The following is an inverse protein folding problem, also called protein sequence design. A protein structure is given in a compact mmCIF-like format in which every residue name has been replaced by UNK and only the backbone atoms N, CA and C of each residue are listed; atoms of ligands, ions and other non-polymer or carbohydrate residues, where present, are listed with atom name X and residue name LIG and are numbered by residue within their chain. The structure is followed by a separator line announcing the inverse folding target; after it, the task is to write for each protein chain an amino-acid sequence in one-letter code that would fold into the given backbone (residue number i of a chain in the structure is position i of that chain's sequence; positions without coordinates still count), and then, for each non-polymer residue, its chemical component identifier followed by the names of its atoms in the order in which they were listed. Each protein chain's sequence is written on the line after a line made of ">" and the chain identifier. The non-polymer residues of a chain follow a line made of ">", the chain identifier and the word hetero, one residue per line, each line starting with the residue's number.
data_IF_793501456729
#
_entry.id   IF_793501456729
#
_cell.length_a   1.000
_cell.length_b   1.000
_cell.length_c   1.000
_cell.angle_alpha   90.00
_cell.angle_beta   90.00
_cell.angle_gamma   90.00
#
_symmetry.space_group_name_H-M   'P 1'
#
loop_
_entity.id
_entity.type
_entity.pdbx_description
1 polymer ?
#
# COMPACT_ATOMS: atom_id res chain seq x y z
N UNK A 1 -15.77 12.99 -8.57
CA UNK A 1 -16.40 12.48 -8.05
C UNK A 1 -16.36 11.13 -7.71
N UNK A 2 -16.58 11.19 -6.74
CA UNK A 2 -15.84 9.43 -5.91
C UNK A 2 -17.41 8.34 -5.96
N UNK A 3 -17.31 7.60 -6.90
CA UNK A 3 -18.37 6.38 -6.83
C UNK A 3 -17.86 5.90 -5.05
N UNK A 4 -19.10 6.16 -4.46
CA UNK A 4 -18.57 4.86 -3.33
C UNK A 4 -18.72 3.39 -3.95
N UNK A 5 -17.86 2.54 -4.44
CA UNK A 5 -18.20 1.19 -4.52
C UNK A 5 -19.11 0.78 -3.19
N UNK A 6 -20.97 1.30 -3.61
CA UNK A 6 -21.39 0.28 -2.63
C UNK A 6 -20.75 -1.07 -2.72
N UNK A 7 -20.53 -1.72 -1.18
CA UNK A 7 -20.21 -2.78 -0.31
C UNK A 7 -21.51 -3.87 -1.41
N UNK A 8 -21.17 -4.50 -2.22
CA UNK A 8 -22.40 -5.63 -2.88
C UNK A 8 -22.93 -6.50 -1.74
N UNK A 9 -24.31 -6.17 -1.84
CA UNK A 9 -25.39 -6.94 -0.55
C UNK A 9 -24.48 -8.02 -0.51
N UNK A 10 -24.33 -9.08 0.51
CA UNK A 10 -23.99 -10.17 1.14
C UNK A 10 -24.58 -11.21 0.03
N UNK A 11 -24.40 -11.95 -0.98
CA UNK A 11 -25.12 -12.96 -2.13
C UNK A 11 -26.13 -14.02 -0.62
N UNK A 12 -27.56 -12.99 -0.94
CA UNK A 12 -28.31 -14.66 0.01
C UNK A 12 -28.04 -15.54 -0.88
N UNK A 13 -27.19 -16.44 -0.64
CA UNK A 13 -27.07 -17.80 -1.00
C UNK A 13 -28.68 -18.43 -0.69
N UNK A 14 -29.18 -19.26 -1.71
CA UNK A 14 -30.69 -19.79 -1.57
C UNK A 14 -30.65 -21.01 -1.05
N UNK A 15 -29.39 -21.46 -0.38
CA UNK A 15 -29.01 -22.43 0.93
C UNK A 15 -27.54 -22.03 1.57
N UNK A 16 -27.69 -21.70 2.49
CA UNK A 16 -26.89 -21.85 3.76
C UNK A 16 -26.62 -22.95 4.34
N UNK A 17 -25.26 -23.82 3.53
CA UNK A 17 -25.23 -24.84 4.25
C UNK A 17 -24.69 -25.14 5.98
N UNK A 18 -24.02 -24.22 6.42
CA UNK A 18 -23.51 -23.80 7.50
C UNK A 18 -23.31 -22.46 7.94
N UNK A 19 -23.40 -22.26 9.22
CA UNK A 19 -22.64 -21.44 9.90
C UNK A 19 -21.38 -21.72 9.85
N UNK A 20 -21.12 -20.29 9.70
CA UNK A 20 -18.87 -19.87 9.63
C UNK A 20 -19.63 -19.22 11.31
N UNK A 21 -18.48 -19.68 12.34
CA UNK A 21 -18.80 -19.89 13.33
C UNK A 21 -17.16 -19.37 14.26
N UNK A 22 -16.15 -20.26 13.52
CA UNK A 22 -14.81 -20.67 13.19
C UNK A 22 -13.69 -19.37 13.00
N UNK A 23 -14.42 -18.11 12.82
CA UNK A 23 -13.58 -17.16 11.83
C UNK A 23 -13.88 -16.05 12.50
N UNK A 24 -13.12 -15.17 12.87
CA UNK A 24 -12.80 -14.05 13.36
C UNK A 24 -13.63 -13.12 12.07
N UNK A 25 -13.98 -12.08 12.68
CA UNK A 25 -14.16 -11.16 11.66
C UNK A 25 -13.07 -10.50 11.12
N UNK A 26 -12.86 -9.75 9.72
CA UNK A 26 -11.76 -9.10 9.44
C UNK A 26 -11.56 -8.18 10.25
N UNK A 27 -9.86 -7.41 10.75
CA UNK A 27 -9.18 -6.65 11.64
C UNK A 27 -9.29 -5.03 10.18
N UNK A 28 -10.41 -4.40 10.23
CA UNK A 28 -10.16 -3.22 9.77
C UNK A 28 -10.76 -1.71 10.35
N UNK A 29 -10.49 -0.75 9.50
CA UNK A 29 -11.50 0.21 9.93
C UNK A 29 -10.34 0.72 11.51
N UNK A 30 -9.16 0.43 11.52
CA UNK A 30 -8.31 0.63 12.52
C UNK A 30 -7.30 1.49 12.07
N UNK A 31 -6.34 1.96 13.08
CA UNK A 31 -5.59 3.20 12.98
C UNK A 31 -4.48 1.99 12.52
N UNK A 32 -3.22 1.59 11.71
CA UNK A 32 -2.68 0.74 12.05
C UNK A 32 -1.33 1.09 12.70
N UNK A 33 -0.87 2.35 13.07
CA UNK A 33 0.21 2.83 12.88
C UNK A 33 0.14 3.33 15.23
N UNK A 34 -1.57 3.76 15.27
CA UNK A 34 -1.49 4.03 16.80
C UNK A 34 -1.78 2.97 17.35
N UNK A 35 -2.48 1.53 16.84
CA UNK A 35 -2.45 0.52 17.49
C UNK A 35 -1.36 -0.88 17.45
N UNK A 36 -0.23 -0.05 16.86
CA UNK A 36 0.99 -0.52 17.00
C UNK A 36 1.97 0.02 17.70
N UNK A 37 1.81 -0.25 19.46
CA UNK A 37 2.64 -0.06 20.30
C UNK A 37 4.07 0.23 19.83
N UNK A 38 4.38 -1.17 19.35
CA UNK A 38 6.05 -1.30 19.15
C UNK A 38 6.56 -0.52 18.10
N UNK A 39 5.21 0.27 17.15
CA UNK A 39 5.86 0.03 15.79
C UNK A 39 6.16 1.83 16.42
N UNK A 40 5.31 2.53 17.34
CA UNK A 40 5.06 3.87 18.15
C UNK A 40 6.60 4.04 18.86
N UNK A 41 6.76 3.30 20.02
CA UNK A 41 7.87 3.12 20.64
C UNK A 41 9.24 3.68 19.23
N UNK A 42 9.51 2.65 18.85
CA UNK A 42 10.50 2.21 17.83
C UNK A 42 10.62 3.45 16.69
N UNK A 43 9.20 4.23 16.42
CA UNK A 43 9.63 5.61 15.87
C UNK A 43 10.34 6.95 16.69
N UNK A 44 9.84 6.45 18.10
CA UNK A 44 10.20 7.58 19.28
C UNK A 44 11.75 7.61 19.36
N UNK A 45 12.23 6.20 19.55
CA UNK A 45 13.35 6.04 20.57
C UNK A 45 14.46 6.25 18.70
N UNK A 46 13.91 5.89 17.64
CA UNK A 46 14.78 6.37 16.56
C UNK A 46 15.07 7.71 15.97
N UNK A 47 14.52 8.74 16.63
CA UNK A 47 14.06 10.16 16.51
C UNK A 47 13.35 10.09 15.32
N UNK A 48 12.61 9.40 15.02
CA UNK A 48 10.92 9.68 14.09
C UNK A 48 9.82 10.50 14.84
N UNK A 49 9.87 10.57 15.92
CA UNK A 49 8.70 11.16 16.10
C UNK A 49 7.85 12.63 15.41
N UNK A 50 9.10 13.75 14.94
CA UNK A 50 8.25 14.36 14.59
C UNK A 50 7.15 13.88 13.02
N UNK A 51 7.66 13.02 12.93
CA UNK A 51 6.24 11.72 11.95
C UNK A 51 5.07 11.76 12.46
N UNK A 52 4.88 11.48 13.70
CA UNK A 52 3.69 10.76 14.57
C UNK A 52 2.27 11.02 13.35
N UNK A 53 2.23 12.50 13.74
CA UNK A 53 1.26 13.06 13.41
C UNK A 53 0.76 12.45 11.75
N UNK A 54 1.80 12.73 10.92
CA UNK A 54 1.49 12.17 9.63
C UNK A 54 1.48 10.18 9.38
N UNK A 55 2.35 9.36 10.14
CA UNK A 55 2.09 8.42 10.23
C UNK A 55 0.48 8.00 11.04
N UNK A 56 0.31 8.97 12.27
CA UNK A 56 -1.12 8.37 11.87
C UNK A 56 -3.08 8.26 10.95
N UNK A 57 -2.06 9.63 10.46
CA UNK A 57 -3.31 10.09 9.46
C UNK A 57 -2.83 8.63 8.12
N UNK A 58 -1.85 8.52 7.80
CA UNK A 58 -1.32 7.49 6.50
C UNK A 58 -1.59 6.13 7.67
N UNK A 59 -1.79 5.61 9.00
CA UNK A 59 -2.26 4.53 9.58
C UNK A 59 -3.69 4.42 9.50
N UNK A 60 -4.76 5.27 9.80
CA UNK A 60 -5.96 5.41 9.53
C UNK A 60 -6.08 4.93 7.86
N UNK A 61 -5.42 5.70 6.55
CA UNK A 61 -5.99 5.21 5.85
C UNK A 61 -5.39 3.93 5.38
N UNK A 62 -4.25 3.47 5.70
CA UNK A 62 -3.77 2.15 5.47
C UNK A 62 -4.87 1.08 6.37
N UNK A 63 -5.07 1.54 7.51
CA UNK A 63 -6.39 0.30 8.03
C UNK A 63 -7.80 0.23 7.71
N UNK A 64 -7.72 1.20 7.20
CA UNK A 64 -9.27 1.15 6.08
C UNK A 64 -9.83 0.28 5.35
N UNK A 65 -11.00 -0.13 5.94
CA UNK A 65 -11.31 -1.18 4.97
C UNK A 65 -11.06 -1.25 3.32
N UNK A 66 -11.65 0.19 2.68
CA UNK A 66 -11.73 0.58 1.80
C UNK A 66 -10.34 0.13 0.90
N UNK A 67 -8.54 0.45 1.92
CA UNK A 67 -8.13 0.51 1.22
C UNK A 67 -7.12 -0.71 1.26
N UNK A 68 -7.94 -1.56 2.60
CA UNK A 68 -7.53 -2.94 2.59
C UNK A 68 -7.97 -3.66 1.07
N UNK A 69 -9.13 -3.34 0.89
CA UNK A 69 -9.36 -4.00 -0.34
C UNK A 69 -8.64 -3.97 -1.77
N UNK A 70 -7.53 -2.53 -1.74
CA UNK A 70 -7.43 -2.22 -2.59
C UNK A 70 -6.26 -3.78 -2.79
N UNK A 71 -5.52 -3.80 -1.76
CA UNK A 71 -4.77 -4.69 -1.67
C UNK A 71 -5.15 -6.04 -2.04
N UNK A 72 -6.25 -6.84 -1.44
CA UNK A 72 -6.83 -7.95 -2.10
C UNK A 72 -7.60 -7.81 -3.88
N UNK A 73 -8.06 -6.86 -4.32
CA UNK A 73 -7.76 -6.72 -5.29
C UNK A 73 -6.67 -7.02 -6.54
N UNK A 74 -5.98 -5.68 -6.07
CA UNK A 74 -4.58 -5.60 -6.77
C UNK A 74 -4.24 -7.21 -6.58
N UNK A 75 -3.65 -8.15 -5.91
CA UNK A 75 -3.59 -9.71 -5.65
C UNK A 75 -4.85 -10.47 -6.52
N UNK A 76 -5.63 -10.67 -6.33
CA UNK A 76 -6.61 -11.02 -7.17
C UNK A 76 -6.54 -11.40 -8.76
N UNK A 77 -6.07 -9.70 -8.83
CA UNK A 77 -6.25 -9.31 -10.65
C UNK A 77 -4.95 -9.39 -11.30
N UNK A 78 -4.62 -10.50 -11.35
CA UNK A 78 -3.14 -10.69 -11.85
C UNK A 78 -2.48 -9.90 -13.07
N UNK A 79 -1.49 -9.25 -13.26
CA UNK A 79 -1.35 -8.58 -14.76
C UNK A 79 -1.47 -9.31 -15.79
N UNK A 80 -2.06 -8.56 -16.97
CA UNK A 80 -2.55 -9.31 -17.99
C UNK A 80 -1.14 -8.74 -18.97
N UNK A 81 -0.71 -9.55 -20.00
CA UNK A 81 0.13 -9.27 -20.90
C UNK A 81 -0.38 -9.08 -22.51
N UNK A 82 -1.03 -8.31 -23.28
CA UNK A 82 -0.79 -8.04 -24.54
C UNK A 82 0.19 -7.92 -25.58
N UNK A 83 0.64 -8.94 -26.25
CA UNK A 83 1.90 -8.67 -26.69
C UNK A 83 1.33 -8.11 -28.28
N UNK A 84 0.30 -8.30 -28.71
CA UNK A 84 -0.37 -7.25 -30.38
C UNK A 84 -1.66 -6.74 -30.21
N UNK A 85 -2.19 -6.09 -30.87
CA UNK A 85 -3.15 -5.33 -30.77
C UNK A 85 -4.35 -6.00 -31.65
N UNK A 86 -5.68 -6.02 -31.84
CA UNK A 86 -6.48 -6.91 -32.70
C UNK A 86 -6.08 -6.96 -34.19
N UNK A 87 -5.08 -6.17 -34.97
CA UNK A 87 -4.37 -5.22 -36.06
C UNK A 87 -3.60 -6.32 -36.11
N UNK A 88 -2.76 -6.84 -35.07
CA UNK A 88 -1.69 -8.00 -35.33
C UNK A 88 -0.48 -6.79 -35.02
N UNK A 89 -0.05 -5.46 -35.03
CA UNK A 89 0.78 -4.95 -34.49
C UNK A 89 1.30 -4.97 -33.00
N UNK A 90 2.72 -5.25 -32.72
CA UNK A 90 3.33 -5.31 -31.46
C UNK A 90 3.46 -4.51 -30.61
N UNK A 91 2.30 -4.40 -29.50
CA UNK A 91 2.61 -3.40 -28.34
C UNK A 91 3.17 -3.75 -27.24
N UNK A 92 3.16 -5.04 -26.92
CA UNK A 92 3.57 -5.39 -25.50
C UNK A 92 3.08 -4.88 -24.03
N UNK A 93 1.87 -4.96 -24.17
CA UNK A 93 1.57 -3.83 -22.97
C UNK A 93 0.94 -4.88 -22.04
N UNK A 94 1.63 -4.36 -20.77
CA UNK A 94 0.94 -4.92 -19.70
C UNK A 94 -0.09 -3.80 -19.11
N UNK A 95 -1.13 -4.61 -18.57
CA UNK A 95 -2.18 -4.12 -17.92
C UNK A 95 -1.85 -4.82 -16.34
N UNK A 96 -1.90 -3.42 -15.62
CA UNK A 96 -2.63 -4.04 -13.81
C UNK A 96 -3.79 -3.32 -13.46
N UNK A 97 -4.23 -3.83 -12.76
CA UNK A 97 -5.96 -3.61 -12.18
C UNK A 97 -5.88 -2.30 -11.48
N UNK A 98 -6.73 -1.51 -11.69
CA UNK A 98 -6.74 -0.01 -11.12
C UNK A 98 -6.12 0.09 -9.71
N UNK A 99 -6.88 -0.94 -8.54
CA UNK A 99 -5.86 -0.63 -7.73
C UNK A 99 -4.57 -1.02 -7.27
N UNK A 100 -4.03 -1.22 -8.23
CA UNK A 100 -2.51 -1.70 -8.34
C UNK A 100 -1.43 -0.16 -8.46
N UNK A 101 -2.25 0.50 -9.34
CA UNK A 101 -2.12 1.96 -9.58
C UNK A 101 -2.26 2.64 -8.73
N UNK A 102 -3.25 2.94 -7.83
CA UNK A 102 -4.02 3.69 -6.45
C UNK A 102 -2.97 2.99 -5.24
N UNK A 103 -2.20 2.15 -5.45
CA UNK A 103 -1.06 2.04 -3.90
C UNK A 103 -0.28 2.18 -4.60
N UNK A 104 0.19 2.19 -6.30
CA UNK A 104 1.38 3.08 -6.58
C UNK A 104 1.31 4.25 -6.54
N UNK A 105 0.23 5.01 -6.68
CA UNK A 105 0.23 6.35 -6.52
C UNK A 105 0.13 6.95 -4.92
N UNK A 106 -0.75 6.20 -4.12
CA UNK A 106 -0.12 6.69 -2.68
C UNK A 106 0.84 6.18 -2.10
N UNK A 107 2.04 5.33 -2.59
CA UNK A 107 3.39 4.74 -2.49
C UNK A 107 4.19 6.03 -2.14
N UNK A 108 3.65 7.07 -3.88
CA UNK A 108 4.47 7.66 -4.71
C UNK A 108 4.37 9.24 -4.04
N UNK A 109 2.79 9.89 -3.05
CA UNK A 109 2.34 10.57 -3.28
C UNK A 109 2.78 10.98 -1.14
N UNK A 110 3.13 9.81 -0.19
CA UNK A 110 3.35 9.62 0.59
C UNK A 110 5.09 9.57 1.04
N UNK A 111 5.70 9.61 -0.16
CA UNK A 111 7.39 9.87 -0.60
C UNK A 111 7.81 8.85 -0.10
N UNK A 112 7.50 7.42 -0.21
CA UNK A 112 7.68 5.81 0.10
C UNK A 112 9.46 6.24 -0.57
N UNK A 113 9.48 6.01 -2.07
CA UNK A 113 10.10 6.15 -3.15
C UNK A 113 11.42 6.96 -2.22
N UNK A 114 11.18 8.18 -2.04
CA UNK A 114 12.42 8.98 -2.21
C UNK A 114 12.54 10.30 -0.82
N UNK A 115 11.51 10.00 -0.15
CA UNK A 115 11.43 10.91 1.21
C UNK A 115 12.76 11.42 2.01
N UNK A 116 13.54 10.66 2.83
CA UNK A 116 15.25 10.81 3.29
C UNK A 116 15.86 11.22 2.39
N UNK A 117 15.47 11.01 1.23
CA UNK A 117 16.60 11.52 -0.15
C UNK A 117 16.40 13.09 -0.78
N UNK A 118 15.39 13.24 -0.35
CA UNK A 118 14.22 14.63 -0.96
C UNK A 118 14.43 15.72 0.21
N UNK A 119 14.21 14.89 1.23
CA UNK A 119 14.27 15.68 2.76
C UNK A 119 15.12 15.20 3.76
N UNK A 120 16.59 15.03 4.02
CA UNK A 120 17.28 14.84 4.41
C UNK A 120 17.26 15.26 6.36
N UNK A 121 17.34 14.56 6.92
CA UNK A 121 17.41 14.72 8.25
C UNK A 121 17.04 13.70 9.73
N UNK A 122 17.35 13.74 11.16
CA UNK A 122 17.01 13.02 11.59
C UNK A 122 15.48 12.56 11.70
N UNK A 123 16.07 11.30 11.65
CA UNK A 123 14.84 10.17 11.58
C UNK A 123 14.41 9.82 10.58
N UNK A 124 15.01 10.46 9.04
CA UNK A 124 13.90 10.37 8.02
C UNK A 124 14.00 9.15 7.71
N UNK A 125 14.66 8.30 7.74
CA UNK A 125 14.56 7.00 7.45
C UNK A 125 13.84 5.73 8.12
N UNK A 126 13.80 6.62 9.10
CA UNK A 126 12.75 5.90 10.82
C UNK A 126 11.53 6.14 9.86
N UNK A 127 11.05 7.13 9.68
CA UNK A 127 9.99 7.56 9.27
C UNK A 127 9.41 7.11 7.64
N UNK A 128 10.59 7.00 7.01
CA UNK A 128 10.06 6.53 5.79
C UNK A 128 9.95 4.98 5.68
N UNK A 129 10.32 4.23 7.12
CA UNK A 129 10.57 2.97 7.28
C UNK A 129 9.45 2.40 7.73
N UNK A 130 8.53 3.33 8.67
CA UNK A 130 7.77 3.02 9.39
C UNK A 130 5.89 3.10 8.08
N UNK A 131 5.78 4.01 7.50
CA UNK A 131 5.30 4.17 6.19
C UNK A 131 5.36 3.23 5.53
N UNK A 132 6.63 2.33 5.27
CA UNK A 132 6.42 1.31 4.33
C UNK A 132 6.15 -0.56 5.34
N UNK A 133 6.35 -0.36 6.18
CA UNK A 133 6.05 -1.13 7.69
C UNK A 133 4.22 -1.34 7.59
N UNK A 134 3.60 0.06 7.40
CA UNK A 134 2.39 0.43 7.00
C UNK A 134 1.65 -0.45 5.77
N UNK A 135 2.39 0.40 4.77
CA UNK A 135 2.12 0.04 3.57
C UNK A 135 1.76 -1.24 3.18
N UNK A 136 2.77 -2.09 3.42
CA UNK A 136 3.05 -3.48 3.03
C UNK A 136 1.99 -4.17 3.69
N UNK A 137 1.67 -4.25 4.88
CA UNK A 137 0.63 -4.82 5.47
C UNK A 137 -0.61 -4.44 4.43
N UNK A 138 -1.11 -3.97 3.98
CA UNK A 138 -2.03 -4.08 2.56
C UNK A 138 -1.42 -4.77 1.78
N UNK A 139 -0.61 -4.37 0.95
CA UNK A 139 -0.04 -5.42 -0.46
C UNK A 139 1.51 -5.12 -0.45
N UNK A 140 1.95 -6.12 -0.29
CA UNK A 140 3.44 -6.03 -0.54
C UNK A 140 3.99 -6.27 -2.11
N UNK A 141 3.45 -6.56 -3.36
CA UNK A 141 3.87 -6.10 -4.13
C UNK A 141 4.47 -5.62 -5.38
N UNK A 142 3.44 -4.35 -4.44
CA UNK A 142 3.77 -3.30 -5.69
C UNK A 142 5.02 -2.34 -4.70
N UNK A 143 5.33 -3.23 -3.72
CA UNK A 143 6.57 -2.22 -2.79
C UNK A 143 8.09 -2.52 -3.22
N UNK A 144 8.08 -3.89 -4.21
CA UNK A 144 9.64 -3.80 -4.93
C UNK A 144 9.75 -2.83 -5.96
N UNK A 145 8.66 -2.06 -7.04
CA UNK A 145 9.12 -0.92 -8.03
C UNK A 145 9.39 0.37 -6.71
N UNK A 146 8.52 0.47 -5.82
CA UNK A 146 9.27 1.61 -4.88
C UNK A 146 10.08 1.38 -4.58
N UNK A 147 11.16 0.44 -3.64
CA UNK A 147 12.31 -0.07 -3.23
C UNK A 147 13.27 0.24 -4.25
N UNK A 148 12.92 -0.08 -5.18
CA UNK A 148 13.99 -0.47 -6.14
C UNK A 148 14.84 1.22 -6.69
N UNK A 149 13.43 2.37 -6.84
CA UNK A 149 13.76 3.76 -6.69
C UNK A 149 14.11 4.69 -5.78
N UNK A 150 14.26 3.66 -4.62
CA UNK A 150 14.38 4.40 -3.07
C UNK A 150 16.11 4.09 -2.90
N UNK A 151 16.62 2.83 -3.43
CA UNK A 151 18.02 1.77 -3.16
C UNK A 151 18.66 2.47 -4.39
N UNK A 152 18.25 2.75 -5.61
CA UNK A 152 19.12 3.74 -6.85
C UNK A 152 19.71 4.75 -6.47
N UNK A 153 18.84 5.71 -5.65
CA UNK A 153 19.04 6.90 -5.68
C UNK A 153 20.60 7.43 -5.12
N UNK A 154 21.15 6.38 -3.70
CA UNK A 154 22.55 6.61 -3.25
C UNK A 154 23.44 6.51 -4.62
N UNK A 155 23.28 5.34 -5.23
CA UNK A 155 24.29 4.67 -6.02
C UNK A 155 24.57 5.88 -7.64
N UNK A 156 22.92 6.22 -8.16
CA UNK A 156 23.11 7.37 -8.91
C UNK A 156 23.95 8.50 -8.38
N UNK A 157 23.93 9.30 -7.10
CA UNK A 157 24.79 9.97 -6.48
C UNK A 157 26.21 10.29 -6.51
N UNK A 158 26.31 9.24 -6.59
CA UNK A 158 27.95 8.47 -6.70
C UNK A 158 28.72 8.86 -7.79
N UNK A 159 28.31 9.03 -9.07
CA UNK A 159 28.37 9.08 -9.96
C UNK A 159 27.55 10.26 -10.77
N UNK A 160 27.89 11.89 -10.23
CA UNK A 160 27.25 12.92 -11.39
C UNK A 160 27.55 13.43 -12.68
#
# INVERSE_FOLDING_TARGET
>A
MNARIESLPRAQYLADTHEVSNLSSELCDYNMFTGDAALCEAVRREGGQWAEGELSEFGKLTGSADYLELGTLANKFLPEFDTHDRFGNRIDLVKFHPAYHQLMKTSIEHGLHASPWTTPGPGAHVARAARTYLHTQVEAGHGCPITMTFAALPSLRLQP
#
